data_IF_234181688002
#
_entry.id   IF_234181688002
#
_cell.length_a   1.000
_cell.length_b   1.000
_cell.length_c   1.000
_cell.angle_alpha   90.00
_cell.angle_beta   90.00
_cell.angle_gamma   90.00
#
_symmetry.space_group_name_H-M   'P 1'
#
loop_
_entity.id
_entity.type
_entity.pdbx_description
1 polymer ?
#
# COMPACT_ATOMS: atom_id res chain seq x y z
N UNK A 1 -8.49 18.28 -25.27
CA UNK A 1 -8.17 18.75 -24.26
C UNK A 1 -8.55 17.70 -22.83
N UNK A 2 -9.39 16.65 -22.93
CA UNK A 2 -9.50 15.63 -22.29
C UNK A 2 -8.73 15.01 -22.15
N UNK A 3 -8.15 14.53 -23.04
CA UNK A 3 -7.29 13.28 -23.07
C UNK A 3 -6.72 13.44 -22.13
N UNK A 4 -5.62 14.95 -22.40
CA UNK A 4 -4.30 15.07 -21.17
C UNK A 4 -4.77 15.48 -20.36
N UNK A 5 -5.88 15.86 -19.76
CA UNK A 5 -6.60 15.63 -18.09
C UNK A 5 -6.98 14.45 -17.56
N UNK A 6 -7.59 13.34 -18.71
CA UNK A 6 -7.58 11.53 -18.24
C UNK A 6 -5.96 11.61 -17.68
N UNK A 7 -5.12 11.50 -18.81
CA UNK A 7 -3.83 10.54 -18.80
C UNK A 7 -3.34 11.60 -17.15
N UNK A 8 -3.40 13.28 -16.63
CA UNK A 8 -2.80 13.38 -15.66
C UNK A 8 -4.00 13.41 -14.56
N UNK A 9 -4.93 12.22 -14.36
CA UNK A 9 -5.40 12.12 -13.47
C UNK A 9 -5.12 10.74 -12.82
N UNK A 10 -5.07 9.65 -13.96
CA UNK A 10 -4.75 8.32 -13.89
C UNK A 10 -3.00 8.49 -13.68
N UNK A 11 -2.12 9.19 -13.87
CA UNK A 11 -0.80 9.20 -13.27
C UNK A 11 -0.48 9.68 -11.91
N UNK A 12 -1.30 11.21 -11.95
CA UNK A 12 -1.33 11.47 -10.24
C UNK A 12 -1.90 10.15 -9.40
N UNK A 13 -3.15 9.57 -9.68
CA UNK A 13 -3.21 8.30 -8.87
C UNK A 13 -2.42 7.48 -8.85
N UNK A 14 -1.90 6.73 -9.93
CA UNK A 14 -1.00 5.85 -9.87
C UNK A 14 0.42 6.63 -8.81
N UNK A 15 1.18 7.96 -9.26
CA UNK A 15 1.65 8.53 -8.38
C UNK A 15 1.75 8.77 -7.05
N UNK A 16 0.57 9.10 -6.60
CA UNK A 16 0.10 8.86 -5.07
C UNK A 16 0.03 7.83 -4.62
N UNK A 17 -0.65 6.58 -5.14
CA UNK A 17 -0.34 5.28 -4.70
C UNK A 17 1.03 4.94 -4.79
N UNK A 18 1.81 4.80 -5.69
CA UNK A 18 3.57 4.38 -5.25
C UNK A 18 4.31 5.35 -4.57
N UNK A 19 3.94 6.88 -4.37
CA UNK A 19 4.57 7.09 -3.16
C UNK A 19 4.38 6.69 -1.68
N UNK A 20 2.82 6.46 -1.57
CA UNK A 20 2.50 5.84 -0.31
C UNK A 20 2.90 4.95 -0.34
N UNK A 21 2.60 4.02 -0.65
CA UNK A 21 2.79 2.23 -0.62
C UNK A 21 4.21 2.13 -0.35
N UNK A 22 5.52 2.95 -1.33
CA UNK A 22 6.86 3.00 -0.85
C UNK A 22 7.10 3.63 0.47
N UNK A 23 6.07 4.55 0.88
CA UNK A 23 6.50 5.31 2.32
C UNK A 23 5.91 4.06 3.69
N UNK A 24 4.68 3.32 3.61
CA UNK A 24 4.77 2.63 4.20
C UNK A 24 5.52 1.41 4.20
N UNK A 25 5.93 1.21 3.52
CA UNK A 25 6.91 0.17 2.97
C UNK A 25 8.35 0.43 4.04
N UNK A 26 8.63 1.64 3.40
CA UNK A 26 9.70 2.07 3.96
C UNK A 26 9.75 2.38 5.70
N UNK A 27 8.55 2.49 6.51
CA UNK A 27 8.47 2.59 7.58
C UNK A 27 8.01 1.40 8.35
N UNK A 28 7.74 0.42 7.58
CA UNK A 28 7.90 -1.15 7.88
C UNK A 28 9.02 -1.76 7.82
N UNK A 29 9.75 -1.34 7.06
CA UNK A 29 11.35 -1.70 7.46
C UNK A 29 12.57 -1.14 7.97
N UNK A 30 12.01 0.38 8.08
CA UNK A 30 12.38 0.67 9.51
C UNK A 30 12.16 -0.03 10.93
N UNK A 31 11.12 -0.40 11.13
CA UNK A 31 10.61 -1.16 11.96
C UNK A 31 11.35 -2.74 12.21
N UNK A 32 11.90 -3.08 10.97
CA UNK A 32 12.60 -4.62 10.66
C UNK A 32 13.90 -4.63 11.08
N UNK A 33 14.34 -3.40 10.32
CA UNK A 33 15.79 -3.40 10.92
C UNK A 33 16.14 -2.18 12.28
N UNK A 34 14.95 -2.24 13.29
CA UNK A 34 15.73 -1.42 14.70
C UNK A 34 16.22 -1.91 15.84
N UNK A 35 16.83 -3.30 15.81
CA UNK A 35 17.90 -3.81 16.47
C UNK A 35 19.02 -3.73 16.16
N UNK A 36 18.80 -3.50 14.64
CA UNK A 36 20.28 -3.37 13.64
C UNK A 36 21.02 -2.12 13.92
N UNK A 37 19.77 -1.02 13.84
CA UNK A 37 20.00 0.63 13.66
C UNK A 37 20.52 0.99 15.33
N UNK A 38 19.66 0.33 16.09
CA UNK A 38 19.46 0.93 17.57
C UNK A 38 21.32 0.20 18.01
N UNK A 39 21.67 -0.85 17.73
CA UNK A 39 22.91 -1.17 17.95
C UNK A 39 24.32 -0.32 17.06
N UNK A 40 23.72 0.31 16.26
CA UNK A 40 24.87 1.00 15.37
C UNK A 40 24.83 2.64 15.66
N UNK A 41 23.68 3.02 16.42
CA UNK A 41 23.32 4.44 16.91
C UNK A 41 22.75 4.83 16.23
N UNK A 42 21.96 4.62 14.98
CA UNK A 42 21.55 4.73 13.68
C UNK A 42 19.68 5.73 14.87
N UNK A 43 19.49 7.23 14.61
CA UNK A 43 17.92 7.32 14.90
C UNK A 43 17.09 7.40 14.26
N UNK A 44 16.73 6.56 13.87
CA UNK A 44 15.32 5.92 12.79
C UNK A 44 14.14 6.23 13.57
N UNK A 45 12.90 6.44 12.77
CA UNK A 45 11.61 6.63 13.63
C UNK A 45 11.11 5.77 14.51
N UNK A 46 11.77 4.26 13.89
CA UNK A 46 11.39 3.15 15.03
C UNK A 46 12.81 2.79 16.11
N UNK A 47 13.56 3.68 15.91
CA UNK A 47 14.47 3.69 17.26
C UNK A 47 14.18 4.78 18.56
N UNK A 48 13.84 6.09 17.79
CA UNK A 48 13.00 7.33 18.73
C UNK A 48 12.13 6.82 19.48
N UNK A 49 10.70 6.27 18.66
CA UNK A 49 9.44 5.89 18.68
C UNK A 49 9.68 4.58 20.04
N UNK A 50 10.04 3.28 19.81
CA UNK A 50 10.45 2.45 19.82
C UNK A 50 8.90 1.51 18.87
N UNK A 51 9.95 0.17 18.44
CA UNK A 51 8.45 -0.59 18.08
C UNK A 51 7.07 -0.51 18.45
N UNK A 52 6.56 -0.72 19.43
CA UNK A 52 5.04 0.04 19.69
C UNK A 52 4.58 0.95 19.74
N UNK A 53 4.99 2.09 19.20
CA UNK A 53 4.72 3.10 18.90
C UNK A 53 4.52 3.71 17.39
N UNK A 54 5.69 2.92 16.47
CA UNK A 54 5.89 3.20 14.93
C UNK A 54 4.74 2.25 14.34
N UNK A 55 3.88 0.82 15.18
CA UNK A 55 2.64 0.34 14.87
C UNK A 55 1.83 1.45 14.61
N UNK A 56 1.47 1.97 15.35
CA UNK A 56 0.60 2.82 15.08
C UNK A 56 0.78 3.92 14.15
N UNK A 57 1.64 4.42 13.80
CA UNK A 57 2.28 5.20 12.47
C UNK A 57 1.24 4.30 11.07
N UNK A 58 2.37 2.99 11.40
CA UNK A 58 2.36 2.18 10.16
C UNK A 58 0.74 1.87 9.67
N UNK A 59 0.07 1.35 11.04
CA UNK A 59 -1.27 1.19 10.72
C UNK A 59 -2.30 2.40 10.38
N UNK A 60 -2.20 3.45 10.71
CA UNK A 60 -2.92 4.61 10.38
C UNK A 60 -2.16 5.02 9.03
N UNK A 61 -1.31 5.09 8.28
CA UNK A 61 -0.56 4.78 6.91
C UNK A 61 -1.46 3.74 6.18
N UNK A 62 -1.76 2.67 6.70
CA UNK A 62 -2.54 1.83 5.71
C UNK A 62 -4.14 2.45 5.81
N UNK A 63 -4.53 2.37 7.09
CA UNK A 63 -5.96 2.78 6.91
C UNK A 63 -6.21 4.04 6.32
N UNK A 64 -5.01 5.33 5.78
CA UNK A 64 -5.10 6.14 4.98
C UNK A 64 -5.14 5.62 3.53
N UNK A 65 -4.53 4.92 3.07
CA UNK A 65 -4.29 3.82 2.11
C UNK A 65 -5.69 3.12 1.46
N UNK A 66 -6.11 2.82 2.55
CA UNK A 66 -7.39 1.30 2.49
C UNK A 66 -8.65 2.89 2.03
N UNK A 67 -8.96 3.62 2.80
CA UNK A 67 -9.19 4.97 2.17
C UNK A 67 -9.23 5.34 1.03
N UNK A 68 -8.27 5.73 0.74
CA UNK A 68 -8.02 5.86 -0.66
C UNK A 68 -8.70 5.15 -1.83
N UNK A 69 -8.03 3.95 -1.62
CA UNK A 69 -8.47 2.81 -2.61
C UNK A 69 -10.04 2.32 -2.38
N UNK A 70 -10.22 2.36 -0.76
CA UNK A 70 -11.91 2.06 -1.09
C UNK A 70 -12.63 3.02 -1.61
N UNK A 71 -12.46 4.37 -1.34
CA UNK A 71 -13.20 5.24 -2.16
C UNK A 71 -13.02 5.10 -3.99
N UNK A 72 -12.15 4.81 -4.57
CA UNK A 72 -11.84 4.84 -5.80
C UNK A 72 -12.50 3.42 -6.10
N UNK A 73 -12.35 2.22 -5.18
CA UNK A 73 -13.35 1.26 -5.69
C UNK A 73 -15.31 1.55 -6.30
N UNK A 74 -15.36 2.17 -5.14
CA UNK A 74 -16.90 2.99 -4.66
C UNK A 74 -16.97 3.71 -6.14
N UNK A 75 -15.91 4.46 -6.57
CA UNK A 75 -16.56 5.04 -8.13
C UNK A 75 -16.37 4.34 -9.34
N UNK A 76 -15.77 3.48 -9.26
CA UNK A 76 -15.39 2.47 -10.30
C UNK A 76 -16.42 1.22 -10.55
N UNK A 77 -17.08 0.76 -9.19
CA UNK A 77 -18.02 0.17 -9.70
C UNK A 77 -19.29 0.26 -10.44
N UNK A 78 -19.14 2.15 -10.53
CA UNK A 78 -20.15 1.94 -11.37
C UNK A 78 -20.20 2.23 -12.73
N UNK A 79 -18.92 1.98 -13.21
CA UNK A 79 -18.45 2.06 -14.79
C UNK A 79 -17.55 0.64 -15.15
N UNK A 80 -17.02 0.66 -14.01
CA UNK A 80 -16.11 -1.05 -14.40
C UNK A 80 -16.36 -1.79 -13.21
N UNK A 81 -17.05 -2.84 -13.25
CA UNK A 81 -17.31 -3.81 -12.06
C UNK A 81 -15.75 -4.85 -11.95
N UNK A 82 -15.16 -4.73 -12.83
CA UNK A 82 -14.17 -6.07 -12.98
C UNK A 82 -12.99 -5.77 -12.56
N UNK A 83 -12.66 -4.31 -12.76
CA UNK A 83 -11.26 -3.38 -12.12
C UNK A 83 -11.67 -3.48 -11.13
N UNK A 84 -13.14 -2.91 -10.50
CA UNK A 84 -13.17 -2.63 -8.71
C UNK A 84 -13.13 -3.62 -8.06
N UNK A 85 -13.41 -5.18 -8.34
CA UNK A 85 -13.25 -6.09 -7.76
C UNK A 85 -11.84 -6.85 -7.91
N UNK A 86 -10.79 -6.15 -8.66
CA UNK A 86 -9.58 -6.65 -8.98
C UNK A 86 -9.29 -5.56 -7.61
N UNK A 87 -9.09 -4.80 -7.59
CA UNK A 87 -8.21 -3.62 -6.61
C UNK A 87 -9.02 -4.42 -5.52
N UNK A 88 -10.67 -4.67 -4.67
CA UNK A 88 -11.12 -5.16 -4.05
C UNK A 88 -10.00 -6.32 -3.45
N UNK A 89 -9.63 -7.25 -4.09
CA UNK A 89 -9.45 -8.31 -3.58
C UNK A 89 -7.80 -8.62 -3.84
N UNK A 90 -7.05 -7.81 -4.66
CA UNK A 90 -5.56 -7.83 -4.62
C UNK A 90 -5.15 -6.85 -4.13
N UNK A 91 -5.75 -5.77 -3.79
CA UNK A 91 -4.96 -4.82 -2.76
C UNK A 91 -6.12 -4.28 -1.66
N UNK A 92 -6.93 -4.25 -1.47
CA UNK A 92 -8.27 -3.80 -0.43
C UNK A 92 -7.36 -5.13 0.91
N UNK A 93 -7.88 -6.23 0.01
CA UNK A 93 -7.94 -7.27 1.14
C UNK A 93 -6.69 -7.58 1.17
N UNK A 94 -5.24 -7.74 0.87
CA UNK A 94 -3.84 -7.68 1.38
C UNK A 94 -3.79 -6.55 2.28
N UNK A 95 -4.11 -5.50 1.96
CA UNK A 95 -4.05 -4.03 3.09
C UNK A 95 -4.24 -4.52 4.01
N UNK A 96 -6.12 -5.05 4.28
CA UNK A 96 -6.11 -5.25 5.55
C UNK A 96 -5.53 -6.32 6.28
N UNK A 97 -5.03 -7.67 5.90
CA UNK A 97 -4.28 -8.73 6.23
C UNK A 97 -2.57 -7.72 6.32
N UNK A 98 -2.35 -6.66 5.63
CA UNK A 98 -0.70 -6.32 6.25
C UNK A 98 -1.46 -5.50 7.81
N UNK A 99 -2.32 -4.51 8.04
CA UNK A 99 -2.74 -4.11 9.19
C UNK A 99 -2.36 -5.08 10.68
N UNK A 100 -3.04 -6.78 10.10
CA UNK A 100 -3.13 -7.81 11.21
C UNK A 100 -2.20 -8.36 11.24
N UNK A 101 -1.33 -8.28 10.47
CA UNK A 101 0.58 -9.00 10.22
C UNK A 101 0.99 -7.52 11.49
N UNK A 102 1.18 -6.30 11.11
CA UNK A 102 1.38 -5.39 11.89
C UNK A 102 1.33 -5.18 13.24
N UNK A 103 0.37 -5.35 13.14
CA UNK A 103 -0.61 -5.46 14.65
C UNK A 103 -0.02 -6.93 15.47
N UNK A 104 0.41 -8.01 15.13
CA UNK A 104 0.67 -8.91 15.38
C UNK A 104 2.35 -9.05 15.75
N UNK A 105 2.92 -8.18 14.78
CA UNK A 105 4.43 -7.80 15.09
C UNK A 105 5.80 -7.73 15.84
N UNK A 106 6.09 -8.21 16.98
CA UNK A 106 6.48 -8.14 17.95
C UNK A 106 8.28 -8.00 17.96
N UNK A 107 8.49 -9.01 16.64
CA UNK A 107 9.95 -9.29 16.65
C UNK A 107 10.54 -8.77 15.24
N UNK A 108 11.50 -8.74 14.84
CA UNK A 108 12.02 -7.82 12.95
C UNK A 108 11.58 -9.44 12.24
N UNK A 109 11.85 -10.62 12.76
CA UNK A 109 11.42 -11.18 11.75
C UNK A 109 9.66 -11.34 11.04
N UNK A 110 8.93 -10.46 12.32
CA UNK A 110 7.93 -10.45 12.08
C UNK A 110 7.30 -9.51 11.05
N UNK A 111 8.24 -8.36 11.64
CA UNK A 111 8.11 -7.26 10.08
C UNK A 111 8.59 -7.62 8.74
N UNK A 112 9.62 -8.88 8.77
CA UNK A 112 9.80 -9.29 7.49
C UNK A 112 8.81 -9.80 6.75
N UNK A 113 7.67 -10.16 7.45
CA UNK A 113 6.24 -11.08 6.66
C UNK A 113 6.05 -9.62 6.38
N UNK A 114 5.91 -8.86 6.84
CA UNK A 114 5.11 -7.26 6.30
C UNK A 114 5.79 -6.40 5.31
N UNK A 115 6.84 -6.63 5.42
CA UNK A 115 7.35 -5.81 4.59
C UNK A 115 7.78 -6.89 2.97
N UNK A 116 7.43 -8.15 3.29
CA UNK A 116 7.15 -8.83 1.94
C UNK A 116 5.74 -8.73 0.89
N UNK A 117 4.85 -8.70 2.20
CA UNK A 117 3.27 -8.58 1.76
C UNK A 117 3.32 -7.23 0.96
N UNK A 118 3.89 -6.03 1.33
CA UNK A 118 4.01 -4.84 1.26
C UNK A 118 4.32 -4.63 -0.37
N UNK A 119 5.63 -5.63 -0.69
CA UNK A 119 6.65 -5.54 -2.28
C UNK A 119 4.74 -6.71 -3.18
N UNK A 120 4.31 -7.41 -2.52
CA UNK A 120 3.29 -8.17 -3.25
C UNK A 120 2.03 -6.88 -3.54
N UNK A 121 1.84 -5.95 -2.51
CA UNK A 121 0.68 -5.22 -2.55
C UNK A 121 1.19 -4.52 -3.85
N UNK A 122 2.38 -3.53 -3.72
CA UNK A 122 2.82 -2.94 -4.69
C UNK A 122 2.96 -3.46 -6.29
N UNK A 123 3.23 -4.84 -6.41
CA UNK A 123 3.34 -5.78 -7.76
C UNK A 123 1.85 -5.41 -8.11
N UNK A 124 0.81 -6.17 -7.25
CA UNK A 124 -0.50 -6.22 -7.82
C UNK A 124 -1.09 -4.66 -7.98
N UNK A 125 -0.76 -3.65 -7.15
CA UNK A 125 -1.11 -2.48 -7.40
C UNK A 125 -0.58 -1.96 -8.69
N UNK A 126 0.66 -1.88 -9.55
CA UNK A 126 0.88 -2.23 -10.67
C UNK A 126 0.50 -2.64 -11.97
N UNK A 127 0.27 -4.03 -11.35
CA UNK A 127 -0.53 -5.07 -12.64
C UNK A 127 -1.67 -4.42 -12.75
N UNK A 128 -2.62 -3.95 -11.84
CA UNK A 128 -4.11 -3.24 -12.28
C UNK A 128 -4.23 -2.53 -13.55
N UNK A 129 -3.02 -1.74 -13.57
CA UNK A 129 -2.99 -0.84 -15.04
C UNK A 129 -3.49 -1.54 -16.28
N UNK A 130 -2.59 -2.82 -16.12
CA UNK A 130 -3.36 -4.21 -17.65
C UNK A 130 -4.32 -4.45 -17.67
N UNK A 131 -5.34 -4.98 -16.27
CA UNK A 131 -6.13 -5.17 -16.49
C UNK A 131 -7.29 -3.99 -16.62
N UNK A 132 -6.99 -2.48 -16.81
CA UNK A 132 -7.62 -1.20 -17.06
C UNK A 132 -7.57 -1.19 -18.26
N UNK A 133 -6.34 -1.63 -18.94
CA UNK A 133 -6.28 -1.93 -20.17
C UNK A 133 -6.94 -2.66 -21.22
N UNK A 134 -6.83 -3.81 -20.52
CA UNK A 134 -8.07 -4.91 -20.93
C UNK A 134 -9.38 -5.00 -20.47
N UNK A 135 -9.68 -4.44 -19.80
CA UNK A 135 -11.34 -3.76 -19.70
C UNK A 135 -11.88 -2.96 -20.40
N UNK A 136 -11.08 -1.90 -21.02
CA UNK A 136 -11.15 -0.47 -21.93
C UNK A 136 -10.95 -1.34 -23.52
N UNK A 137 -10.04 -2.15 -23.76
CA UNK A 137 -9.82 -2.77 -24.82
C UNK A 137 -11.20 -3.64 -25.21
N UNK A 138 -11.50 -4.84 -24.13
CA UNK A 138 -12.67 -5.25 -24.46
C UNK A 138 -13.82 -5.31 -24.40
N UNK A 139 -13.91 -3.68 -23.54
CA UNK A 139 -15.93 -3.44 -23.76
C UNK A 139 -16.48 -4.57 -23.51
N UNK A 140 -16.46 -5.09 -21.70
CA UNK A 140 -17.32 -6.25 -21.45
C UNK A 140 -18.32 -5.56 -20.78
#
# INVERSE_FOLDING_TARGET
>A
RDIVRAAVEVVSAYALFAFWSNFIREMIKDAEDYQGDARHGYRTLAVILGPRQVRYVIIILILVMLSFTGFYDVYLFASDHVSAIYIMLFVNLPLLYLIYLVIKSKTPADFKKASTLTKIIMLTGILSMVIFTLVLKFNW
#
